data_IF_517786453661
#
_entry.id   IF_517786453661
#
_cell.length_a   1.000
_cell.length_b   1.000
_cell.length_c   1.000
_cell.angle_alpha   90.00
_cell.angle_beta   90.00
_cell.angle_gamma   90.00
#
_symmetry.space_group_name_H-M   'P 1'
#
loop_
_entity.id
_entity.type
_entity.pdbx_description
1 polymer ?
#
# COMPACT_ATOMS: atom_id res chain seq x y z
N UNK A 1 -3.98 -12.93 8.44
CA UNK A 1 -2.58 -13.02 8.96
C UNK A 1 -1.29 -13.30 8.21
N UNK A 2 -1.73 -14.10 7.25
CA UNK A 2 -0.70 -14.54 6.39
C UNK A 2 0.02 -13.41 5.72
N UNK A 3 -0.75 -12.62 4.74
CA UNK A 3 -0.31 -11.82 3.55
C UNK A 3 -0.09 -10.68 4.27
N UNK A 4 -0.02 -10.33 5.61
CA UNK A 4 0.56 -8.99 6.52
C UNK A 4 1.82 -9.52 6.90
N UNK A 5 2.20 -10.99 7.20
CA UNK A 5 3.52 -11.61 7.74
C UNK A 5 4.39 -11.32 6.22
N UNK A 6 3.92 -11.97 5.15
CA UNK A 6 4.39 -11.85 4.31
C UNK A 6 4.91 -10.30 3.53
N UNK A 7 4.12 -8.80 3.59
CA UNK A 7 4.53 -7.83 3.54
C UNK A 7 5.24 -7.21 4.27
N UNK A 8 5.22 -7.59 5.69
CA UNK A 8 5.93 -6.66 6.59
C UNK A 8 7.76 -7.73 6.00
N UNK A 9 7.76 -9.15 5.42
CA UNK A 9 8.86 -9.01 4.81
C UNK A 9 9.19 -9.06 3.81
N UNK A 10 8.73 -7.45 3.12
CA UNK A 10 9.11 -7.16 1.88
C UNK A 10 8.30 -7.72 0.51
N UNK A 11 7.94 -8.82 0.59
CA UNK A 11 7.15 -9.45 -0.56
C UNK A 11 6.36 -9.01 -1.25
N UNK A 12 6.55 -7.77 -2.12
CA UNK A 12 5.97 -7.37 -3.35
C UNK A 12 4.45 -7.83 -3.82
N UNK A 13 4.60 -9.13 -4.05
CA UNK A 13 2.89 -9.60 -4.47
C UNK A 13 1.63 -9.63 -3.18
N UNK A 14 2.62 -9.85 -2.00
CA UNK A 14 1.66 -9.77 -0.28
C UNK A 14 1.19 -8.25 0.11
N UNK A 15 2.50 -7.39 -0.60
CA UNK A 15 2.10 -5.73 -0.32
C UNK A 15 0.79 -5.43 -1.55
N UNK A 16 0.98 -5.81 -2.68
CA UNK A 16 0.12 -5.31 -3.79
C UNK A 16 -1.22 -6.07 -3.39
N UNK A 17 -1.46 -7.30 -3.09
CA UNK A 17 -2.97 -7.94 -2.42
C UNK A 17 -3.43 -7.04 -1.15
N UNK A 18 -2.37 -7.22 -0.68
CA UNK A 18 -3.10 -5.84 0.77
C UNK A 18 -3.60 -4.23 0.19
N UNK A 19 -2.65 -3.59 -0.63
CA UNK A 19 -3.02 -2.91 -1.48
C UNK A 19 -4.45 -2.36 -1.52
N UNK A 20 -4.83 -3.71 -2.72
CA UNK A 20 -5.96 -4.23 -3.74
C UNK A 20 -6.83 -4.32 -2.70
N UNK A 21 -6.91 -4.89 -1.60
CA UNK A 21 -7.98 -5.42 -0.40
C UNK A 21 -8.02 -3.99 0.55
N UNK A 22 -7.44 -3.19 0.83
CA UNK A 22 -7.65 -1.81 1.26
C UNK A 22 -8.24 -0.58 0.32
N UNK A 23 -8.28 -0.82 -1.25
CA UNK A 23 -8.47 0.13 -1.92
C UNK A 23 -9.87 -0.26 -1.99
N UNK A 24 -10.50 -1.69 -2.50
CA UNK A 24 -11.51 -2.17 -2.87
C UNK A 24 -12.46 -2.32 -1.24
N UNK A 25 -11.93 -2.67 -0.17
CA UNK A 25 -12.49 -2.90 0.86
C UNK A 25 -12.51 -4.57 1.44
N UNK A 26 -12.31 -5.54 0.26
CA UNK A 26 -12.45 -6.86 0.60
C UNK A 26 -12.02 -7.03 1.98
N UNK A 27 -12.47 -7.89 2.54
CA UNK A 27 -12.15 -8.30 4.01
C UNK A 27 -11.39 -7.55 5.00
N UNK A 28 -11.59 -6.14 4.70
CA UNK A 28 -10.65 -5.19 5.32
C UNK A 28 -11.48 -3.72 5.32
N UNK A 29 -11.57 -2.82 6.12
CA UNK A 29 -12.15 -1.56 6.41
C UNK A 29 -11.66 -0.97 4.77
N UNK A 30 -12.07 -0.12 3.66
CA UNK A 30 -11.85 0.31 2.36
C UNK A 30 -10.64 2.02 3.77
N UNK A 31 -9.62 1.63 2.97
CA UNK A 31 -8.58 2.96 3.56
C UNK A 31 -7.77 3.17 2.16
N UNK A 32 -7.83 4.15 1.44
CA UNK A 32 -7.27 4.24 0.18
C UNK A 32 -6.10 4.89 0.76
N UNK A 33 -5.32 5.39 1.58
CA UNK A 33 -4.22 6.08 2.55
C UNK A 33 -3.53 4.78 2.67
N UNK A 34 -3.81 3.41 2.92
CA UNK A 34 -3.32 2.19 3.63
C UNK A 34 -3.19 1.50 1.88
N UNK A 35 -4.02 1.75 1.54
CA UNK A 35 -4.37 0.65 0.02
C UNK A 35 -2.69 1.61 -0.88
N UNK A 36 -2.33 2.82 -1.16
CA UNK A 36 -1.56 4.07 -1.38
C UNK A 36 0.28 3.31 -1.00
N UNK A 37 0.05 2.80 0.51
CA UNK A 37 1.24 3.04 1.09
C UNK A 37 2.07 1.11 0.65
N UNK A 38 0.83 0.70 0.86
CA UNK A 38 0.76 -1.08 0.73
C UNK A 38 1.61 -1.09 -1.10
N UNK A 39 1.43 -0.65 -1.87
CA UNK A 39 1.45 -0.31 -3.29
C UNK A 39 2.46 0.32 -3.55
N UNK A 40 2.56 1.40 -2.85
CA UNK A 40 4.39 2.30 -2.92
C UNK A 40 5.64 1.42 -2.16
N UNK A 41 4.98 0.84 -0.92
CA UNK A 41 6.36 -0.75 -0.97
C UNK A 41 6.60 -1.55 -1.94
N UNK A 42 5.66 -1.86 -2.34
CA UNK A 42 5.49 -3.40 -3.57
C UNK A 42 6.16 -2.46 -4.56
N UNK A 43 6.35 -1.09 -5.27
CA UNK A 43 6.75 -0.34 -5.90
C UNK A 43 8.42 -0.20 -5.85
N UNK A 44 8.69 0.31 -4.73
CA UNK A 44 10.30 0.12 -4.11
C UNK A 44 11.26 -1.03 -4.82
N UNK A 45 10.55 -2.28 -5.17
CA UNK A 45 11.01 -3.52 -5.36
C UNK A 45 10.68 -3.96 -6.70
N UNK A 46 10.34 -2.79 -7.61
CA UNK A 46 10.39 -2.82 -9.42
C UNK A 46 8.85 -3.75 -9.86
N UNK A 47 8.65 -3.90 -8.87
CA UNK A 47 7.28 -4.66 -9.90
C UNK A 47 6.04 -3.88 -10.59
N UNK A 48 6.04 -3.92 -12.12
CA UNK A 48 5.13 -2.83 -12.37
C UNK A 48 3.80 -2.71 -12.40
N UNK A 49 3.40 -3.99 -11.84
CA UNK A 49 1.78 -3.64 -11.62
C UNK A 49 1.56 -2.86 -10.37
N UNK A 50 2.20 -2.73 -9.44
CA UNK A 50 2.39 -1.64 -8.05
C UNK A 50 2.41 -0.63 -8.81
N UNK A 51 2.77 0.31 -9.84
CA UNK A 51 2.97 1.23 -10.17
C UNK A 51 1.80 2.08 -11.04
N UNK A 52 1.40 1.06 -11.78
CA UNK A 52 -0.45 1.20 -12.30
C UNK A 52 -1.18 0.98 -11.25
N UNK A 53 -1.27 0.31 -10.23
CA UNK A 53 -2.15 0.79 -8.69
C UNK A 53 -2.22 2.16 -8.48
N UNK A 54 -1.02 2.50 -8.15
CA UNK A 54 -0.52 3.60 -7.42
C UNK A 54 -0.56 4.87 -8.00
N UNK A 55 -0.89 4.73 -9.36
CA UNK A 55 -0.72 5.69 -10.35
C UNK A 55 -2.41 5.85 -10.21
N UNK A 56 -3.14 4.93 -10.04
CA UNK A 56 -5.08 4.79 -10.01
C UNK A 56 -5.34 5.50 -8.87
N UNK A 57 -4.89 4.83 -8.09
CA UNK A 57 -5.30 4.94 -6.46
C UNK A 57 -5.06 6.74 -5.88
N UNK A 58 -3.83 6.93 -6.65
CA UNK A 58 -3.22 8.80 -6.53
C UNK A 58 -4.49 9.04 -7.31
N UNK A 59 -4.62 8.96 -8.28
CA UNK A 59 -5.58 10.08 -8.91
C UNK A 59 -7.39 10.11 -8.36
N UNK A 60 -7.53 9.19 -7.24
CA UNK A 60 -8.65 9.73 -6.57
C UNK A 60 -8.42 10.10 -4.99
N UNK A 61 -7.43 10.52 -4.78
CA UNK A 61 -6.99 10.26 -3.48
C UNK A 61 -6.73 12.02 -3.04
N UNK A 62 -7.53 12.51 -2.05
CA UNK A 62 -7.56 14.11 -1.46
C UNK A 62 -5.97 14.42 -0.85
N UNK A 63 -5.78 15.71 -0.76
CA UNK A 63 -4.21 16.23 -0.21
C UNK A 63 -4.56 15.12 1.08
N UNK A 64 -5.32 15.26 1.58
CA UNK A 64 -5.52 14.83 3.11
C UNK A 64 -5.26 13.47 3.39
N UNK A 65 -5.91 12.51 2.55
CA UNK A 65 -5.36 11.14 2.40
C UNK A 65 -4.09 10.42 1.67
N UNK A 66 -3.13 11.65 0.80
CA UNK A 66 -1.88 11.71 0.28
C UNK A 66 -1.00 11.97 1.68
N UNK A 67 -1.25 12.86 1.99
CA UNK A 67 -0.35 13.29 3.91
C UNK A 67 -0.73 12.25 4.55
N UNK A 68 -1.72 11.38 4.89
CA UNK A 68 -1.66 10.69 5.86
C UNK A 68 -0.72 9.07 5.13
N UNK A 69 -0.92 9.14 3.69
CA UNK A 69 -0.56 7.69 3.37
C UNK A 69 1.14 8.11 3.44
N UNK A 70 1.50 8.82 3.46
CA UNK A 70 3.28 9.64 3.18
C UNK A 70 3.18 9.56 5.05
N UNK A 71 2.60 9.76 5.87
CA UNK A 71 2.92 9.24 7.21
C UNK A 71 2.60 7.70 7.97
N UNK A 72 2.19 6.90 7.02
CA UNK A 72 2.03 5.48 7.13
C UNK A 72 3.35 5.10 6.68
N UNK A 73 3.61 5.64 5.39
CA UNK A 73 5.29 4.93 4.43
C UNK A 73 6.21 5.55 5.25
N UNK A 74 6.16 6.62 6.21
CA UNK A 74 7.06 7.21 6.93
C UNK A 74 7.30 6.12 8.39
N UNK A 75 6.32 5.69 8.90
CA UNK A 75 6.14 4.62 9.99
C UNK A 75 6.49 3.05 9.74
N UNK A 76 5.82 3.13 8.27
CA UNK A 76 6.15 1.32 8.29
C UNK A 76 7.49 1.50 8.20
N UNK A 77 8.27 2.32 7.10
CA UNK A 77 10.12 2.41 6.59
C UNK A 77 10.97 2.19 8.26
N UNK A 78 10.15 3.11 9.17
CA UNK A 78 10.79 2.84 10.41
C UNK A 78 10.65 1.31 11.23
N UNK A 79 9.59 1.33 11.13
CA UNK A 79 9.16 -0.10 11.86
C UNK A 79 9.64 -1.79 10.98
N UNK A 80 10.18 -1.61 9.36
CA UNK A 80 10.24 -2.39 8.81
C UNK A 80 11.72 -2.27 8.13
N UNK A 81 12.88 -2.45 8.28
CA UNK A 81 14.10 -1.99 7.52
C UNK A 81 13.92 -3.12 6.47
#
# INVERSE_FOLDING_TARGET
KWYMKAAEQGHSGAQNNIGAMYDSGVGVLKNKSRGYMFFYMASLKGEQVSIKNLALIRSEMSPQQLKLAEEYIAKWMESFP
#
